data_IF_435271125908
#
_entry.id   IF_435271125908
#
_cell.length_a   1.000
_cell.length_b   1.000
_cell.length_c   1.000
_cell.angle_alpha   90.00
_cell.angle_beta   90.00
_cell.angle_gamma   90.00
#
_symmetry.space_group_name_H-M   'P 1'
#
loop_
_entity.id
_entity.type
_entity.pdbx_description
1 polymer ?
#
# COMPACT_ATOMS: atom_id res chain seq x y z
N UNK A 1 -17.62 11.73 5.22
CA UNK A 1 -18.00 11.14 6.63
C UNK A 1 -17.07 11.29 7.82
N UNK A 2 -18.31 11.56 9.19
CA UNK A 2 -17.90 11.67 10.59
C UNK A 2 -17.49 9.96 10.93
N UNK A 3 -16.37 9.42 11.48
CA UNK A 3 -15.95 7.83 12.19
C UNK A 3 -17.14 7.44 12.65
N UNK A 4 -18.29 8.46 13.60
CA UNK A 4 -18.99 7.89 14.37
C UNK A 4 -20.49 7.65 13.76
N UNK A 5 -20.38 8.18 12.28
CA UNK A 5 -21.74 8.21 11.46
C UNK A 5 -21.65 6.76 10.92
N UNK A 6 -20.24 5.81 10.93
CA UNK A 6 -20.10 5.15 9.94
C UNK A 6 -20.50 3.49 10.59
N UNK A 7 -21.28 2.58 9.71
CA UNK A 7 -21.54 1.29 10.43
C UNK A 7 -20.70 0.26 11.21
N UNK A 8 -21.68 -0.25 12.41
CA UNK A 8 -20.55 -1.56 13.06
C UNK A 8 -19.81 -2.49 12.12
N UNK A 9 -20.37 -3.13 11.06
CA UNK A 9 -19.65 -3.68 10.07
C UNK A 9 -18.59 -3.13 9.80
N UNK A 10 -18.32 -2.03 9.22
CA UNK A 10 -16.97 -1.09 8.58
C UNK A 10 -16.24 -1.05 9.61
N UNK A 11 -16.85 -0.32 11.10
CA UNK A 11 -15.87 -0.31 12.14
C UNK A 11 -15.07 -2.06 12.92
N UNK A 12 -15.73 -3.09 12.47
CA UNK A 12 -15.34 -4.53 13.00
C UNK A 12 -14.11 -4.58 11.63
N UNK A 13 -14.40 -3.91 10.63
CA UNK A 13 -13.59 -4.28 9.25
C UNK A 13 -12.00 -3.30 9.40
N UNK A 14 -12.27 -2.01 9.83
CA UNK A 14 -11.12 -1.04 10.59
C UNK A 14 -10.26 -2.24 11.36
N UNK A 15 -11.00 -2.88 12.22
CA UNK A 15 -10.14 -3.36 13.67
C UNK A 15 -9.50 -4.64 12.66
N UNK A 16 -9.90 -5.07 11.61
CA UNK A 16 -9.27 -6.55 11.47
C UNK A 16 -7.96 -6.19 10.65
N UNK A 17 -6.96 -6.54 11.21
CA UNK A 17 -5.77 -6.76 10.66
C UNK A 17 -5.04 -7.93 9.87
N UNK A 18 -4.48 -7.25 8.64
CA UNK A 18 -3.57 -8.53 8.36
C UNK A 18 -2.15 -8.05 8.34
N UNK A 19 -1.19 -9.21 8.03
CA UNK A 19 0.50 -8.78 7.38
C UNK A 19 0.77 -10.10 7.18
N UNK A 20 2.04 -9.72 6.30
CA UNK A 20 3.14 -10.24 5.80
C UNK A 20 4.35 -10.22 5.89
N UNK A 21 5.26 -10.82 5.55
CA UNK A 21 6.69 -11.31 6.02
C UNK A 21 7.76 -10.90 4.48
N UNK A 22 8.47 -10.31 5.01
CA UNK A 22 10.06 -10.32 3.80
C UNK A 22 11.06 -11.58 4.57
N UNK A 23 10.75 -12.12 5.41
CA UNK A 23 11.63 -13.35 6.04
C UNK A 23 12.99 -12.22 6.56
N UNK A 24 13.13 -11.13 6.25
CA UNK A 24 14.56 -10.66 7.23
C UNK A 24 14.18 -9.51 7.95
N UNK A 25 12.75 -9.45 8.64
CA UNK A 25 12.23 -8.57 9.98
C UNK A 25 11.85 -7.34 9.05
N UNK A 26 11.37 -7.09 8.27
CA UNK A 26 10.64 -6.66 7.23
C UNK A 26 8.98 -6.98 7.37
N UNK A 27 8.21 -6.05 7.24
CA UNK A 27 6.24 -6.29 6.84
C UNK A 27 5.75 -5.70 5.75
N UNK A 28 4.53 -5.73 6.11
CA UNK A 28 3.55 -4.84 5.45
C UNK A 28 2.16 -5.55 6.11
N UNK A 29 1.53 -4.54 6.47
CA UNK A 29 0.17 -4.82 7.41
C UNK A 29 -0.49 -3.53 6.84
N UNK A 30 -1.81 -3.88 7.07
CA UNK A 30 -3.17 -3.01 7.25
C UNK A 30 -4.35 -3.38 7.67
N UNK A 31 -5.34 -2.80 7.68
CA UNK A 31 -6.68 -3.12 7.87
C UNK A 31 -7.37 -4.02 6.54
N UNK A 32 -8.21 -4.45 6.84
CA UNK A 32 -9.50 -5.51 5.91
C UNK A 32 -9.58 -4.58 4.48
N UNK A 33 -9.70 -3.15 5.46
CA UNK A 33 -10.32 -1.90 4.56
C UNK A 33 -9.18 -1.00 3.74
N UNK A 34 -7.97 -1.69 3.35
CA UNK A 34 -6.81 -0.64 3.53
C UNK A 34 -6.37 0.61 4.06
N UNK A 35 -6.95 0.45 5.61
CA UNK A 35 -6.90 1.43 6.18
C UNK A 35 -5.89 1.38 7.24
N UNK A 36 -4.62 3.08 7.22
CA UNK A 36 -3.60 2.86 8.75
C UNK A 36 -4.62 2.94 10.03
N UNK A 37 -4.80 2.22 10.50
CA UNK A 37 -5.69 2.29 12.10
C UNK A 37 -4.39 2.08 13.07
N UNK A 38 -3.39 1.93 13.17
CA UNK A 38 -1.79 1.57 13.92
C UNK A 38 -1.32 2.29 13.18
N UNK A 39 -0.38 3.16 14.48
CA UNK A 39 1.29 3.59 13.42
C UNK A 39 1.97 2.29 13.26
N UNK A 40 1.74 1.50 13.51
CA UNK A 40 2.57 0.21 13.29
C UNK A 40 2.04 -0.19 11.45
N UNK A 41 0.99 -0.12 10.96
CA UNK A 41 0.58 -0.04 9.79
C UNK A 41 1.72 0.60 8.58
N UNK A 42 1.53 0.00 7.40
CA UNK A 42 2.41 0.58 6.26
C UNK A 42 2.62 -0.66 5.17
N UNK A 43 2.51 -0.07 3.97
CA UNK A 43 2.83 -1.01 3.08
C UNK A 43 4.58 -1.58 2.69
N UNK A 44 5.13 -0.55 3.70
CA UNK A 44 6.74 -1.59 3.71
C UNK A 44 6.82 -0.73 5.58
N UNK A 45 7.26 -1.53 5.64
CA UNK A 45 8.48 -1.50 7.35
C UNK A 45 9.33 -2.05 7.21
N UNK A 46 10.42 -1.46 6.53
CA UNK A 46 11.61 -2.22 6.48
C UNK A 46 12.70 -2.27 7.72
N UNK A 47 13.56 -3.23 8.10
CA UNK A 47 14.47 -3.29 8.99
C UNK A 47 15.83 -2.49 8.16
N UNK A 48 16.28 -1.61 8.54
CA UNK A 48 17.86 -0.93 8.25
C UNK A 48 18.78 -1.43 8.51
N UNK A 49 18.90 -2.26 9.93
CA UNK A 49 19.65 -3.73 10.38
C UNK A 49 19.00 -4.75 10.50
N UNK A 50 18.65 -5.54 9.74
CA UNK A 50 18.12 -6.90 9.55
C UNK A 50 18.36 -7.52 10.86
N UNK A 51 17.53 -8.08 11.34
CA UNK A 51 16.31 -8.10 11.81
C UNK A 51 15.40 -7.04 12.22
N UNK A 52 16.33 -5.53 13.13
CA UNK A 52 16.22 -4.87 13.77
C UNK A 52 15.94 -3.30 13.42
N UNK A 53 16.13 -2.20 13.68
CA UNK A 53 15.69 -0.88 13.54
C UNK A 53 14.71 -0.61 12.05
N UNK A 54 13.15 -0.90 12.53
CA UNK A 54 12.27 -0.93 11.52
C UNK A 54 11.81 0.33 11.22
N UNK A 55 11.88 0.66 10.13
CA UNK A 55 11.53 2.10 9.61
C UNK A 55 10.26 1.59 8.69
N UNK A 56 9.05 2.77 9.29
CA UNK A 56 8.18 3.39 8.09
C UNK A 56 8.86 3.93 6.70
N UNK A 57 8.82 3.07 5.92
CA UNK A 57 8.63 3.75 4.63
C UNK A 57 7.88 4.17 3.71
N UNK A 58 7.05 3.28 3.05
CA UNK A 58 5.69 3.39 2.74
C UNK A 58 4.55 2.96 3.28
N UNK A 59 3.65 4.38 3.66
CA UNK A 59 2.85 4.23 4.74
C UNK A 59 1.55 3.34 3.63
N UNK A 60 1.50 3.91 2.66
CA UNK A 60 0.20 3.78 1.91
C UNK A 60 0.11 4.19 0.22
N UNK A 61 -0.70 3.74 -0.78
CA UNK A 61 -0.40 3.09 -2.06
C UNK A 61 -2.15 3.99 -2.28
N UNK A 62 -2.42 5.20 -2.59
CA UNK A 62 -3.87 5.51 -2.79
C UNK A 62 -4.07 5.97 -3.71
N UNK A 63 -5.44 5.32 -4.20
CA UNK A 63 -5.99 5.07 -5.56
C UNK A 63 -6.79 5.48 -5.96
N UNK A 64 -7.22 6.31 -6.97
CA UNK A 64 -8.49 7.01 -7.32
C UNK A 64 -8.35 6.93 -9.39
N UNK A 65 -9.98 6.68 -9.41
CA UNK A 65 -10.03 6.45 -10.88
C UNK A 65 -11.06 7.13 -11.00
N UNK A 66 -10.94 8.03 -12.18
CA UNK A 66 -11.81 8.62 -13.11
C UNK A 66 -12.01 8.60 -14.02
N UNK A 67 -13.44 8.31 -14.52
CA UNK A 67 -14.49 7.96 -15.23
C UNK A 67 -15.48 8.50 -15.57
N UNK A 68 -16.19 8.94 -17.02
CA UNK A 68 -17.09 10.01 -17.15
C UNK A 68 -17.71 10.77 -16.61
N UNK A 69 -15.86 11.64 -16.24
CA UNK A 69 -15.84 13.18 -15.53
C UNK A 69 -16.28 12.97 -14.19
N UNK A 70 -15.94 11.85 -13.82
CA UNK A 70 -16.18 11.66 -12.06
C UNK A 70 -15.31 10.72 -11.14
N UNK A 71 -14.14 11.37 -10.45
CA UNK A 71 -13.60 11.14 -9.48
C UNK A 71 -14.18 10.27 -8.30
N UNK A 72 -13.59 8.99 -8.32
CA UNK A 72 -13.53 8.09 -7.53
C UNK A 72 -12.43 7.47 -6.54
N UNK A 73 -12.81 8.11 -5.04
CA UNK A 73 -11.49 7.69 -4.33
C UNK A 73 -11.33 6.55 -3.97
N UNK A 74 -10.95 5.30 -3.81
CA UNK A 74 -10.76 3.88 -3.84
C UNK A 74 -10.25 3.57 -2.51
N UNK A 75 -9.15 4.75 -1.82
CA UNK A 75 -8.67 4.61 -0.60
C UNK A 75 -9.99 4.93 0.54
N UNK A 76 -9.06 4.36 1.71
CA UNK A 76 -10.11 4.45 2.93
C UNK A 76 -8.93 5.32 4.09
N UNK A 77 -9.05 6.33 4.44
CA UNK A 77 -8.07 7.25 4.96
C UNK A 77 -9.08 7.69 6.54
N UNK A 78 -8.71 7.72 7.50
CA UNK A 78 -8.98 8.57 8.74
C UNK A 78 -8.21 9.71 8.62
N UNK A 79 -8.87 10.77 8.74
CA UNK A 79 -7.62 12.43 8.97
C UNK A 79 -8.91 13.31 9.69
N UNK A 80 -8.48 14.01 10.07
CA UNK A 80 -9.03 15.24 10.74
C UNK A 80 -10.21 14.90 11.06
N UNK A 81 -10.79 14.27 12.12
CA UNK A 81 -11.89 13.25 12.65
C UNK A 81 -13.10 12.63 11.14
N UNK A 82 -12.82 12.41 10.27
CA UNK A 82 -13.36 12.36 9.37
C UNK A 82 -12.58 10.72 8.74
N UNK A 83 -13.61 9.98 7.86
CA UNK A 83 -13.28 8.49 7.36
C UNK A 83 -13.45 8.71 5.68
N UNK A 84 -12.40 8.44 4.59
CA UNK A 84 -12.96 8.62 3.67
C UNK A 84 -13.37 7.10 3.08
N UNK A 85 -14.30 7.06 2.13
CA UNK A 85 -15.51 6.62 1.89
C UNK A 85 -14.97 5.31 0.98
N UNK A 86 -13.55 5.06 0.58
CA UNK A 86 -12.74 3.78 -0.43
C UNK A 86 -13.46 2.77 0.09
N UNK A 87 -13.81 2.12 1.19
CA UNK A 87 -14.76 0.88 1.16
C UNK A 87 -15.58 0.60 0.60
N UNK A 88 -16.49 2.06 0.49
CA UNK A 88 -17.61 1.28 -0.62
C UNK A 88 -17.80 0.82 -1.48
N UNK A 89 -16.39 1.09 -2.36
CA UNK A 89 -16.23 0.57 -3.37
C UNK A 89 -15.27 -1.04 -3.27
N UNK A 90 -15.01 -1.49 -2.20
CA UNK A 90 -14.26 -2.44 -1.78
C UNK A 90 -15.28 -3.52 -1.66
N UNK A 91 -15.12 -4.51 -3.23
CA UNK A 91 -16.37 -5.66 -3.17
C UNK A 91 -16.04 -6.68 -2.50
N UNK A 92 -14.86 -7.34 -2.35
CA UNK A 92 -14.25 -8.13 -1.95
C UNK A 92 -12.99 -7.82 -1.25
N UNK A 93 -12.50 -8.37 -0.27
CA UNK A 93 -11.25 -8.92 0.68
C UNK A 93 -10.85 -10.24 0.94
N UNK A 94 -9.84 -10.69 0.32
CA UNK A 94 -9.29 -12.10 0.66
C UNK A 94 -7.44 -12.23 1.16
N UNK A 95 -7.70 -12.67 2.22
CA UNK A 95 -6.39 -12.92 2.80
C UNK A 95 -5.82 -14.57 2.82
N UNK A 96 -5.60 -14.99 1.78
CA UNK A 96 -4.80 -16.57 2.33
C UNK A 96 -3.37 -16.42 2.57
N UNK A 97 -2.50 -16.51 0.93
CA UNK A 97 -0.83 -16.09 1.49
C UNK A 97 -0.53 -14.75 1.51
N UNK A 98 -1.00 -14.11 0.37
CA UNK A 98 -0.84 -12.53 0.35
C UNK A 98 -2.66 -12.04 0.56
N UNK A 99 -2.70 -10.52 0.58
CA UNK A 99 -3.79 -9.76 0.54
C UNK A 99 -4.30 -9.64 -0.94
N UNK A 100 -5.60 -9.58 -1.19
CA UNK A 100 -6.08 -9.22 -2.40
C UNK A 100 -7.54 -8.61 -2.18
N UNK A 101 -7.32 -7.24 -2.76
CA UNK A 101 -8.31 -6.62 -2.79
C UNK A 101 -9.17 -6.07 -3.60
N UNK A 102 -10.48 -6.81 -4.19
CA UNK A 102 -11.34 -5.74 -5.04
C UNK A 102 -12.11 -5.34 -5.22
N UNK A 103 -11.90 -4.23 -6.11
CA UNK A 103 -12.82 -2.94 -6.44
C UNK A 103 -13.39 -2.77 -7.43
N UNK A 104 -15.38 -2.06 -7.16
CA UNK A 104 -15.71 -2.12 -8.46
C UNK A 104 -15.97 -1.18 -8.97
N UNK A 105 -15.80 0.21 -9.49
CA UNK A 105 -16.48 1.30 -9.70
C UNK A 105 -17.23 1.23 -10.97
N UNK A 106 -18.72 1.50 -11.34
CA UNK A 106 -19.29 1.66 -12.27
C UNK A 106 -19.02 -0.25 -12.87
N UNK A 107 -18.56 -0.15 -14.25
CA UNK A 107 -18.08 -1.28 -15.05
C UNK A 107 -16.57 -1.66 -14.92
N UNK A 108 -16.14 -0.98 -14.44
CA UNK A 108 -14.43 -0.96 -14.30
C UNK A 108 -14.47 -2.10 -12.54
N UNK A 109 -13.28 -3.10 -13.01
CA UNK A 109 -13.07 -4.27 -11.75
C UNK A 109 -11.46 -3.65 -11.69
N UNK A 110 -11.10 -3.59 -10.57
CA UNK A 110 -9.61 -3.80 -10.23
C UNK A 110 -8.99 -4.43 -8.93
N UNK A 111 -8.37 -5.38 -9.31
CA UNK A 111 -8.09 -6.55 -8.07
C UNK A 111 -6.25 -5.79 -8.12
N UNK A 112 -6.56 -5.37 -6.52
CA UNK A 112 -4.80 -5.16 -5.91
C UNK A 112 -3.98 -6.07 -5.52
N UNK A 113 -3.38 -7.05 -5.45
CA UNK A 113 -2.43 -7.86 -5.02
C UNK A 113 -1.44 -7.19 -4.22
N UNK A 114 -1.26 -7.28 -2.80
CA UNK A 114 0.11 -6.76 -2.15
C UNK A 114 0.77 -8.25 -1.84
N UNK A 115 2.45 -8.07 -2.36
CA UNK A 115 3.07 -9.05 -1.89
C UNK A 115 4.48 -8.18 -1.52
N UNK A 116 5.45 -8.92 -0.53
CA UNK A 116 6.79 -8.59 -0.43
C UNK A 116 7.64 -9.57 -0.98
N UNK A 117 8.73 -9.21 -1.99
CA UNK A 117 9.66 -9.67 -2.32
C UNK A 117 10.74 -10.17 -0.93
N UNK A 118 10.49 -11.61 -1.05
CA UNK A 118 10.98 -12.48 -0.05
C UNK A 118 13.12 -12.50 0.47
N UNK A 119 13.23 -11.79 1.43
CA UNK A 119 14.67 -12.00 1.57
C UNK A 119 15.31 -10.37 0.99
N UNK A 120 14.33 -9.33 0.80
CA UNK A 120 14.58 -7.72 0.28
C UNK A 120 13.10 -7.27 1.30
N UNK A 121 14.03 -5.36 1.00
CA UNK A 121 12.80 -4.59 1.55
C UNK A 121 12.59 -4.02 0.55
N UNK A 122 11.48 -5.08 -0.16
CA UNK A 122 10.53 -4.78 -1.72
C UNK A 122 9.39 -5.06 -1.08
N UNK A 123 8.56 -4.06 -1.57
CA UNK A 123 6.96 -4.28 -1.58
C UNK A 123 6.80 -4.27 -3.33
N UNK A 124 5.83 -5.42 -3.32
CA UNK A 124 5.02 -4.98 -4.70
C UNK A 124 3.39 -4.66 -5.03
N UNK A 125 2.99 -4.09 -4.93
CA UNK A 125 1.92 -3.88 -5.42
C UNK A 125 1.55 -4.26 -6.82
N UNK A 126 0.79 -5.33 -7.60
CA UNK A 126 0.37 -5.57 -8.51
C UNK A 126 -1.17 -5.47 -8.33
N UNK A 127 -1.41 -4.70 -9.94
CA UNK A 127 -3.35 -4.77 -10.66
C UNK A 127 -3.29 -5.28 -11.52
N UNK A 128 -4.94 -6.07 -11.33
CA UNK A 128 -5.09 -6.81 -12.80
C UNK A 128 -6.47 -5.88 -13.01
N UNK A 129 -6.74 -5.22 -14.02
CA UNK A 129 -7.43 -4.00 -13.74
C UNK A 129 -8.43 -4.48 -15.58
N UNK A 130 -9.91 -4.49 -15.33
CA UNK A 130 -10.61 -4.60 -16.53
C UNK A 130 -11.55 -3.93 -16.54
N UNK A 131 -11.27 -3.00 -17.40
CA UNK A 131 -12.22 -1.59 -18.09
C UNK A 131 -13.44 -2.24 -18.80
N UNK A 132 -14.55 -2.00 -18.32
CA UNK A 132 -15.50 -2.57 -19.31
C UNK A 132 -16.70 -1.03 -19.49
N UNK A 133 -16.38 0.25 -19.26
CA UNK A 133 -16.72 1.50 -19.40
C UNK A 133 -15.56 2.39 -20.58
N UNK A 134 -16.04 3.72 -20.30
CA UNK A 134 -15.38 4.76 -21.47
C UNK A 134 -13.75 4.47 -21.00
N UNK A 135 -13.00 5.69 -21.51
CA UNK A 135 -11.77 5.53 -20.95
C UNK A 135 -11.93 6.38 -19.73
N UNK A 136 -10.91 5.65 -18.86
CA UNK A 136 -10.74 6.24 -17.44
C UNK A 136 -8.98 6.69 -17.08
N UNK A 137 -8.98 7.10 -16.03
CA UNK A 137 -7.44 7.02 -15.32
C UNK A 137 -7.73 7.05 -14.03
N UNK A 138 -6.73 5.81 -13.75
CA UNK A 138 -6.10 5.19 -12.49
C UNK A 138 -5.00 6.51 -12.12
N UNK A 139 -5.03 6.68 -11.30
CA UNK A 139 -4.34 7.07 -10.09
C UNK A 139 -3.23 6.67 -9.03
N UNK A 140 -2.48 6.32 -8.72
CA UNK A 140 -1.36 5.94 -7.45
C UNK A 140 -0.68 7.15 -6.79
N UNK A 141 -1.29 7.29 -5.68
CA UNK A 141 -0.44 8.26 -4.86
C UNK A 141 0.34 7.40 -4.19
N UNK A 142 1.71 7.29 -4.09
CA UNK A 142 2.40 7.11 -2.82
C UNK A 142 2.21 7.70 -1.72
N UNK A 143 1.91 7.23 -0.58
CA UNK A 143 2.27 7.96 1.19
C UNK A 143 3.71 7.62 1.85
N UNK A 144 4.66 8.32 1.88
CA UNK A 144 5.87 7.79 2.31
C UNK A 144 6.09 8.56 3.39
N UNK A 145 7.04 8.05 4.40
CA UNK A 145 7.74 8.47 5.57
C UNK A 145 9.02 7.69 5.74
N UNK A 146 9.81 8.22 6.52
CA UNK A 146 10.97 7.52 6.95
C UNK A 146 11.36 7.90 8.77
N UNK A 147 10.64 7.05 9.68
CA UNK A 147 10.78 7.36 10.69
C UNK A 147 10.48 5.68 11.67
N UNK A 148 10.94 5.57 12.60
CA UNK A 148 11.48 4.72 13.29
C UNK A 148 9.65 3.97 13.49
N UNK A 149 9.32 2.85 13.41
CA UNK A 149 8.26 2.14 13.70
C UNK A 149 7.47 2.33 14.56
N UNK A 150 8.41 2.13 15.89
CA UNK A 150 7.70 2.91 17.29
C UNK A 150 7.46 4.08 17.33
N UNK A 151 8.05 5.49 16.61
CA UNK A 151 7.22 6.89 16.60
C UNK A 151 6.32 7.09 15.61
N UNK A 152 5.96 8.75 15.54
CA UNK A 152 5.16 8.92 15.00
C UNK A 152 5.76 10.45 14.42
N UNK A 153 5.29 10.37 13.42
CA UNK A 153 5.92 11.77 12.75
C UNK A 153 5.25 13.36 12.39
N UNK A 154 5.67 14.36 13.84
CA UNK A 154 4.42 15.39 13.56
C UNK A 154 5.59 16.44 12.53
N UNK A 155 6.31 16.56 11.67
CA UNK A 155 6.91 17.55 11.24
C UNK A 155 5.76 18.08 10.14
N UNK A 156 5.45 19.25 10.20
CA UNK A 156 4.86 20.11 8.85
C UNK A 156 5.64 20.31 7.59
N UNK A 157 6.80 19.92 7.73
CA UNK A 157 7.77 20.13 6.80
C UNK A 157 8.69 18.67 6.47
N UNK A 158 8.31 18.54 5.34
CA UNK A 158 9.97 17.26 5.37
C UNK A 158 10.97 17.79 4.47
N UNK A 159 12.35 17.08 4.90
CA UNK A 159 13.34 17.95 4.33
C UNK A 159 13.50 16.93 2.97
N UNK A 160 13.53 16.82 2.03
CA UNK A 160 13.40 16.50 0.56
C UNK A 160 14.23 16.33 -0.25
N UNK A 161 15.01 15.44 -0.43
CA UNK A 161 15.43 15.33 -1.86
C UNK A 161 15.20 14.26 -2.44
N UNK A 162 14.42 15.02 -3.98
CA UNK A 162 13.80 13.75 -4.87
C UNK A 162 14.29 14.22 -6.35
N UNK A 163 14.76 13.15 -6.88
CA UNK A 163 14.84 12.94 -8.17
C UNK A 163 14.08 11.95 -8.65
N UNK A 164 13.78 11.85 -10.26
CA UNK A 164 13.31 10.98 -10.89
C UNK A 164 13.62 10.74 -12.51
N UNK A 165 13.51 9.90 -12.96
CA UNK A 165 13.84 9.72 -14.65
C UNK A 165 13.08 8.32 -15.44
N UNK A 166 11.98 9.33 -15.81
CA UNK A 166 10.46 8.44 -16.29
C UNK A 166 9.77 8.10 -14.61
N UNK A 167 9.54 6.51 -14.78
CA UNK A 167 8.87 6.27 -13.58
C UNK A 167 9.66 6.35 -12.30
N UNK A 168 10.59 5.64 -12.61
CA UNK A 168 11.90 5.20 -11.47
C UNK A 168 11.88 7.10 -10.71
N UNK A 169 11.51 6.79 -9.18
CA UNK A 169 11.37 8.19 -8.51
C UNK A 169 12.60 7.16 -7.48
N UNK A 170 13.44 8.34 -7.33
CA UNK A 170 14.16 8.70 -5.55
C UNK A 170 13.84 9.62 -4.44
N UNK A 171 13.65 8.98 -3.33
CA UNK A 171 13.60 10.27 -2.51
C UNK A 171 14.51 9.53 -1.80
N UNK A 172 15.25 10.92 -0.79
CA UNK A 172 15.70 10.76 0.54
C UNK A 172 14.86 11.99 1.26
N UNK A 173 13.85 11.38 2.95
CA UNK A 173 13.37 12.03 3.55
C UNK A 173 13.79 12.51 4.51
N UNK A 174 14.98 12.47 5.24
CA UNK A 174 15.55 13.09 5.94
C UNK A 174 17.33 13.53 5.45
N UNK A 175 17.53 14.01 5.23
CA UNK A 175 19.28 14.93 4.55
C UNK A 175 19.90 14.03 5.46
N UNK A 176 20.06 13.59 6.87
CA UNK A 176 20.82 13.13 7.36
C UNK A 176 20.83 11.68 7.37
N UNK A 177 19.60 10.98 6.17
CA UNK A 177 20.06 9.57 5.75
C UNK A 177 20.14 9.37 4.88
N UNK A 178 21.22 8.62 4.62
CA UNK A 178 21.54 7.94 3.30
C UNK A 178 21.22 7.10 2.69
N UNK A 179 19.99 6.92 3.32
CA UNK A 179 18.88 5.73 2.67
C UNK A 179 17.97 5.94 1.85
N UNK A 180 18.05 5.85 0.72
CA UNK A 180 17.07 6.27 -0.18
C UNK A 180 15.88 5.05 -0.28
N UNK A 181 14.54 5.85 -0.74
CA UNK A 181 13.60 5.23 -0.77
C UNK A 181 13.61 4.90 -2.57
N UNK A 182 13.29 3.96 -2.93
CA UNK A 182 13.08 3.69 -4.40
C UNK A 182 11.22 3.34 -5.15
N UNK A 183 10.81 4.28 -5.96
CA UNK A 183 9.64 3.55 -6.35
C UNK A 183 9.42 3.38 -7.69
N UNK A 184 8.74 3.07 -8.33
CA UNK A 184 8.46 2.40 -9.79
C UNK A 184 7.11 2.06 -10.12
N UNK A 185 6.68 2.59 -11.29
CA UNK A 185 5.45 1.74 -12.04
C UNK A 185 5.67 1.29 -12.96
N UNK A 186 5.36 0.04 -13.61
CA UNK A 186 5.27 -0.15 -14.77
C UNK A 186 4.97 0.10 -15.97
N UNK A 187 3.96 1.28 -15.62
CA UNK A 187 2.89 1.77 -16.77
C UNK A 187 2.37 2.91 -16.38
N UNK A 188 1.87 4.00 -17.02
CA UNK A 188 1.87 5.58 -16.73
C UNK A 188 2.85 6.18 -16.86
N UNK A 189 2.60 7.59 -16.57
CA UNK A 189 3.47 8.91 -16.10
C UNK A 189 3.01 9.24 -14.64
N UNK A 190 4.88 9.31 -14.37
CA UNK A 190 5.13 9.84 -12.89
C UNK A 190 4.56 11.53 -12.86
N UNK A 191 4.16 12.15 -11.99
CA UNK A 191 3.90 13.83 -11.79
C UNK A 191 4.62 14.09 -10.39
N UNK A 192 5.38 14.50 -10.43
CA UNK A 192 5.89 14.98 -9.04
C UNK A 192 5.21 16.38 -8.83
N UNK A 193 5.13 16.06 -7.14
CA UNK A 193 4.31 17.46 -6.42
C UNK A 193 5.14 18.08 -5.84
N UNK A 194 5.33 19.36 -5.58
CA UNK A 194 6.54 20.34 -4.87
C UNK A 194 5.65 20.28 -3.33
N UNK A 195 6.28 19.84 -2.33
CA UNK A 195 5.93 19.89 -0.75
C UNK A 195 4.60 19.28 -0.06
N UNK A 196 4.05 18.69 -0.99
CA UNK A 196 2.74 17.93 -0.54
C UNK A 196 2.89 17.04 0.72
N UNK A 197 1.90 17.08 1.59
CA UNK A 197 2.03 16.85 2.61
C UNK A 197 0.49 16.45 2.99
N UNK A 198 0.32 14.41 3.41
CA UNK A 198 -0.54 14.33 3.63
C UNK A 198 -1.17 14.24 5.46
N UNK A 199 -1.77 15.53 5.99
CA UNK A 199 -1.41 15.84 7.28
C UNK A 199 -2.84 15.05 7.97
N UNK A 200 -2.05 14.66 9.17
CA UNK A 200 -3.40 14.14 10.78
C UNK A 200 -3.94 12.62 9.67
N UNK A 201 -3.22 11.36 9.47
CA UNK A 201 -3.66 10.73 9.28
C UNK A 201 -3.59 9.98 10.97
N UNK A 202 -4.82 9.76 10.85
CA UNK A 202 -5.38 9.21 12.29
C UNK A 202 -5.33 7.88 12.77
N UNK A 203 -5.00 7.32 13.45
CA UNK A 203 -4.45 5.92 14.28
C UNK A 203 -5.65 5.59 15.28
N UNK A 204 -6.63 5.23 14.94
CA UNK A 204 -7.84 4.90 15.85
C UNK A 204 -7.60 4.06 16.83
N UNK A 205 -6.54 2.81 16.25
CA UNK A 205 -6.00 2.13 17.61
C UNK A 205 -4.72 2.45 18.61
N UNK A 206 -4.65 3.79 18.02
CA UNK A 206 -3.44 4.04 19.06
C UNK A 206 -3.95 5.05 20.41
N UNK A 207 -5.02 5.78 19.99
CA UNK A 207 -6.11 6.48 20.80
C UNK A 207 -6.71 5.64 21.07
N UNK A 208 -7.22 4.59 21.35
CA UNK A 208 -8.16 3.67 21.74
C UNK A 208 -7.33 3.19 22.71
N UNK A 209 -5.77 3.34 22.75
CA UNK A 209 -5.03 3.08 23.91
C UNK A 209 -4.26 4.01 24.73
N UNK A 210 -4.61 5.24 24.47
CA UNK A 210 -4.47 6.33 25.18
C UNK A 210 -2.82 6.81 24.42
N UNK A 211 -2.28 6.55 23.55
CA UNK A 211 -1.31 7.15 22.45
C UNK A 211 -1.63 7.95 21.60
N UNK A 212 -0.64 8.81 21.15
CA UNK A 212 -0.65 9.75 19.91
C UNK A 212 -0.91 9.23 19.28
N UNK A 213 -1.69 9.51 18.41
CA UNK A 213 -2.48 8.88 17.02
C UNK A 213 -2.45 9.97 15.61
N UNK A 214 -1.98 10.87 15.59
CA UNK A 214 -1.98 11.56 14.20
C UNK A 214 -0.73 11.90 13.82
N UNK A 215 -0.54 11.77 12.47
CA UNK A 215 0.60 11.56 11.71
C UNK A 215 0.68 12.28 10.44
N UNK A 216 1.98 13.00 10.25
CA UNK A 216 1.97 13.69 8.80
C UNK A 216 3.08 12.69 8.14
N UNK A 217 2.41 12.44 6.53
CA UNK A 217 3.72 11.97 5.47
C UNK A 217 4.07 12.92 4.53
N UNK A 218 4.80 12.57 3.74
CA UNK A 218 5.07 12.75 2.29
C UNK A 218 4.33 11.91 1.30
N UNK A 219 3.81 13.37 0.52
CA UNK A 219 3.72 12.42 -0.74
C UNK A 219 4.03 13.19 -2.22
N UNK A 220 5.64 11.96 -2.51
CA UNK A 220 6.10 12.55 -3.57
C UNK A 220 5.72 13.01 -4.79
N UNK A 221 4.43 13.01 -5.37
CA UNK A 221 3.94 12.89 -6.89
C UNK A 221 2.98 11.56 -7.21
N UNK A 222 2.44 11.38 -7.98
CA UNK A 222 1.41 10.03 -8.20
C UNK A 222 2.04 9.77 -9.73
N UNK A 223 1.53 8.86 -9.72
CA UNK A 223 1.80 7.86 -11.12
C UNK A 223 -0.10 8.15 -11.36
N UNK A 224 -0.21 8.50 -12.80
CA UNK A 224 -1.36 8.68 -13.77
C UNK A 224 -1.34 7.73 -15.30
N UNK A 225 -1.80 6.85 -14.92
CA UNK A 225 -2.33 5.46 -16.05
C UNK A 225 -3.48 5.70 -16.68
N UNK A 226 -3.60 5.80 -17.95
CA UNK A 226 -4.54 5.65 -18.98
C UNK A 226 -4.92 3.99 -19.11
N UNK A 227 -6.54 4.10 -19.14
CA UNK A 227 -7.69 2.72 -19.38
C UNK A 227 -7.99 3.16 -20.43
N UNK A 228 -7.86 2.00 -21.43
CA UNK A 228 -8.58 2.33 -22.72
C UNK A 228 -10.31 1.54 -22.78
N UNK A 229 -11.19 2.15 -23.56
CA UNK A 229 -12.52 1.19 -23.30
C UNK A 229 -12.38 -0.28 -23.74
N UNK A 230 -12.67 -0.74 -23.20
CA UNK A 230 -12.75 -2.55 -22.82
C UNK A 230 -11.49 -2.83 -22.99
N UNK A 231 -10.34 -2.55 -22.33
CA UNK A 231 -9.06 -2.42 -22.03
C UNK A 231 -9.19 -3.79 -20.65
N UNK A 232 -8.27 -5.00 -20.73
CA UNK A 232 -7.58 -5.56 -19.66
C UNK A 232 -6.11 -5.33 -19.07
N UNK A 233 -5.56 -4.45 -18.55
CA UNK A 233 -4.27 -3.78 -17.79
C UNK A 233 -3.61 -4.73 -16.50
N UNK A 234 -2.67 -4.94 -16.90
CA UNK A 234 -1.60 -5.58 -15.33
C UNK A 234 -0.64 -4.37 -15.39
N UNK A 235 -0.81 -3.70 -14.00
CA UNK A 235 0.45 -2.80 -13.53
C UNK A 235 1.02 -3.29 -12.56
N UNK A 236 2.37 -3.13 -12.41
CA UNK A 236 2.93 -3.21 -11.39
C UNK A 236 3.63 -1.87 -10.85
N UNK A 237 3.45 -1.85 -8.94
CA UNK A 237 3.83 -0.27 -8.42
C UNK A 237 5.03 -1.21 -7.83
N UNK A 238 5.98 -0.53 -7.69
CA UNK A 238 6.90 -0.77 -6.67
C UNK A 238 7.64 -0.32 -5.71
N UNK A 239 8.17 -0.17 -4.67
CA UNK A 239 8.48 0.60 -3.11
C UNK A 239 9.84 -0.28 -2.77
N UNK A 240 11.06 -0.05 -3.08
CA UNK A 240 12.14 -0.56 -2.32
C UNK A 240 13.20 0.28 -1.33
N UNK A 241 14.21 -0.56 -0.67
CA UNK A 241 15.60 0.43 -0.32
C UNK A 241 16.47 -0.16 -1.40
N UNK A 242 16.47 -0.55 -1.99
CA UNK A 242 17.05 -1.28 -2.55
C UNK A 242 16.89 -0.80 -4.32
N UNK A 243 17.68 -0.04 -5.62
CA UNK A 243 17.81 0.63 -6.48
C UNK A 243 17.20 -0.10 -7.71
N UNK A 244 17.47 -1.27 -7.67
CA UNK A 244 17.63 -2.22 -8.94
C UNK A 244 15.95 -2.77 -9.20
N UNK A 245 15.35 -1.63 -9.40
CA UNK A 245 13.80 -2.04 -9.21
C UNK A 245 12.96 -1.97 -10.25
N UNK A 246 13.51 -1.63 -11.64
CA UNK A 246 12.89 -1.64 -12.94
C UNK A 246 12.50 -2.43 -13.55
N UNK A 247 13.12 -3.78 -13.52
CA UNK A 247 12.62 -4.85 -14.18
C UNK A 247 11.69 -5.66 -13.38
N UNK A 248 11.95 -5.60 -11.87
CA UNK A 248 10.51 -5.85 -11.37
C UNK A 248 9.20 -6.33 -11.75
N UNK A 249 9.10 -7.70 -11.98
CA UNK A 249 7.96 -8.28 -12.91
C UNK A 249 6.80 -8.56 -11.12
N UNK A 250 5.45 -7.99 -10.94
CA UNK A 250 4.86 -8.08 -9.67
C UNK A 250 4.15 -9.33 -10.03
N UNK A 251 3.87 -10.24 -11.51
CA UNK A 251 3.22 -11.33 -11.26
C UNK A 251 4.29 -12.53 -10.68
N UNK A 252 5.72 -12.02 -11.29
CA UNK A 252 6.63 -13.47 -10.94
C UNK A 252 6.79 -13.46 -9.57
N UNK A 253 7.06 -12.15 -9.06
CA UNK A 253 7.38 -12.01 -7.33
C UNK A 253 6.53 -12.61 -6.10
N UNK A 254 4.86 -12.13 -7.12
CA UNK A 254 3.63 -13.43 -6.34
C UNK A 254 3.79 -14.66 -6.56
N UNK A 255 4.16 -15.19 -7.66
CA UNK A 255 4.57 -16.48 -8.07
C UNK A 255 5.29 -17.36 -7.49
N UNK A 256 6.53 -16.59 -6.98
CA UNK A 256 7.56 -17.32 -6.51
C UNK A 256 6.74 -17.39 -4.68
N UNK A 257 6.42 -16.27 -4.40
CA UNK A 257 6.39 -16.31 -3.20
C UNK A 257 4.91 -17.02 -2.74
N UNK A 258 3.66 -17.25 -3.34
CA UNK A 258 2.88 -18.75 -3.47
C UNK A 258 3.44 -19.94 -3.23
N UNK A 259 4.52 -19.95 -4.29
CA UNK A 259 5.28 -21.59 -4.64
C UNK A 259 5.84 -21.74 -3.27
N UNK A 260 6.73 -20.66 -2.40
CA UNK A 260 7.50 -20.65 -1.51
C UNK A 260 6.39 -20.85 -0.48
N UNK A 261 5.47 -20.32 -0.45
CA UNK A 261 4.30 -20.38 0.74
C UNK A 261 4.12 -21.97 1.04
N UNK A 262 3.07 -23.11 -0.27
CA UNK A 262 3.13 -23.77 -0.37
C UNK A 262 3.91 -25.16 -0.50
N UNK A 263 4.90 -24.70 -0.52
CA UNK A 263 6.18 -25.54 0.10
C UNK A 263 6.26 -25.51 1.16
N UNK A 264 6.26 -24.43 2.32
CA UNK A 264 6.44 -24.60 3.45
C UNK A 264 5.24 -25.44 4.01
N UNK A 265 4.14 -24.88 3.46
CA UNK A 265 2.51 -26.14 4.37
C UNK A 265 2.92 -27.63 3.99
N UNK A 266 3.33 -27.63 2.68
CA UNK A 266 3.61 -29.13 2.31
C UNK A 266 5.05 -30.38 3.37
N UNK A 267 5.70 -29.73 3.67
CA UNK A 267 6.77 -29.72 4.42
C UNK A 267 6.70 -29.53 5.78
N UNK A 268 5.48 -29.00 6.01
CA UNK A 268 5.07 -29.32 7.55
C UNK A 268 3.84 -30.38 7.88
N UNK A 269 3.38 -30.83 6.80
CA UNK A 269 2.84 -31.92 6.99
C UNK A 269 1.30 -31.79 7.69
N UNK A 270 1.20 -30.00 7.44
CA UNK A 270 -0.36 -29.15 7.49
C UNK A 270 -1.33 -30.34 6.70
N UNK A 271 -1.34 -30.25 5.02
CA UNK A 271 -2.22 -30.66 4.03
C UNK A 271 -2.09 -32.20 4.23
N UNK A 272 -1.40 -33.11 5.07
CA UNK A 272 -1.82 -34.62 5.09
C UNK A 272 -2.51 -35.06 6.20
N UNK A 273 -3.15 -34.03 6.98
CA UNK A 273 -4.23 -34.35 7.84
C UNK A 273 -5.59 -34.36 7.04
N UNK A 274 -5.92 -33.80 5.82
CA UNK A 274 -7.32 -33.30 5.88
C UNK A 274 -7.58 -34.43 4.56
N UNK A 275 -6.77 -35.10 4.45
CA UNK A 275 -7.46 -36.62 3.57
C UNK A 275 -7.66 -37.65 4.06
N UNK A 276 -7.86 -38.29 5.32
CA UNK A 276 -7.94 -38.67 6.64
C UNK A 276 -8.81 -38.97 7.49
N UNK A 277 -10.41 -38.02 6.98
CA UNK A 277 -11.37 -38.21 7.86
C UNK A 277 -12.84 -38.06 6.55
#
# INVERSE_FOLDING_TARGET
MKYSEIDEEVKKSLKRDWIITNGIGGFCSQSALGCNTRKYHGLLVAPLTPPARRFLILSKLDESIETNGTKYNLFTNMANGEISEGYKYLVDFKKEYIPIFTYKVENIIIKKFICMDYGKNTVVVYYQIKNQNAEAKLTLAPVVNFRDFHSINKDHQFNVEQSHSGNKVRIVLDKNSETPIYMNCSDGRYFKHMDDTFRNMYYLREEERGFEAEENHYVPGVYSINLEPNEEKEITFVCSLEENIEEIDGIKVINKELLRMTGIIYDTGIIQNSKMN
#
